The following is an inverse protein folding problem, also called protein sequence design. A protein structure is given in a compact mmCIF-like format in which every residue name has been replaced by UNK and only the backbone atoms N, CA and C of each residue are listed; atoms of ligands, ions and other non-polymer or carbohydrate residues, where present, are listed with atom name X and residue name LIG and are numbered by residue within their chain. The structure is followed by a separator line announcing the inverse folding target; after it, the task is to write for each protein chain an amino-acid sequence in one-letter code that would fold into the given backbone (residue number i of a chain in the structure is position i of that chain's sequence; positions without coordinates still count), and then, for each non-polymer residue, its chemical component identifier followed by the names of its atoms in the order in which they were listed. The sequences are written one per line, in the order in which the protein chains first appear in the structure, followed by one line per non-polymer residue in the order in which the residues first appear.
data_IF_992767267907
#
_entry.id   IF_992767267907
#
_cell.length_a   1.000
_cell.length_b   1.000
_cell.length_c   1.000
_cell.angle_alpha   90.00
_cell.angle_beta   90.00
_cell.angle_gamma   90.00
#
_symmetry.space_group_name_H-M   'P 1'
#
loop_
_entity.id
_entity.type
_entity.pdbx_description
1 polymer ?
#
# COMPACT_ATOMS: atom_id res chain seq x y z
N UNK A 1 -60.30 -12.66 29.90
CA UNK A 1 -59.76 -11.88 29.91
C UNK A 1 -58.51 -11.86 29.67
N UNK A 2 -57.55 -11.70 28.25
CA UNK A 2 -56.41 -11.85 27.95
C UNK A 2 -55.42 -11.62 28.15
N UNK A 3 -54.37 -12.11 29.26
CA UNK A 3 -52.75 -11.11 29.63
C UNK A 3 -51.92 -11.53 28.57
N UNK A 4 -51.13 -10.88 28.26
CA UNK A 4 -50.48 -11.04 26.50
C UNK A 4 -48.61 -11.69 27.24
N UNK A 5 -48.04 -12.68 26.57
CA UNK A 5 -46.63 -13.24 26.73
C UNK A 5 -45.47 -12.08 26.22
N UNK A 6 -45.01 -11.54 27.19
CA UNK A 6 -43.58 -10.47 26.83
C UNK A 6 -42.74 -11.13 25.85
N UNK A 7 -41.94 -10.41 24.91
CA UNK A 7 -40.55 -10.51 23.82
C UNK A 7 -39.56 -10.41 24.28
N UNK A 8 -38.86 -11.34 25.07
CA UNK A 8 -37.83 -11.53 25.15
C UNK A 8 -36.87 -11.53 24.17
N UNK A 9 -37.18 -11.31 22.91
CA UNK A 9 -35.94 -11.89 21.70
C UNK A 9 -35.54 -11.07 21.14
N UNK A 10 -34.94 -9.82 20.92
CA UNK A 10 -34.66 -8.89 20.43
C UNK A 10 -33.63 -8.26 20.75
N UNK A 11 -33.24 -8.48 22.25
CA UNK A 11 -31.48 -7.98 22.66
C UNK A 11 -30.51 -8.92 22.53
N UNK A 12 -31.07 -10.21 22.50
CA UNK A 12 -29.75 -11.02 22.54
C UNK A 12 -29.15 -11.20 20.96
N UNK A 13 -30.32 -11.24 19.66
CA UNK A 13 -29.99 -11.09 18.72
C UNK A 13 -29.20 -10.00 17.81
N UNK A 14 -28.67 -8.86 18.71
CA UNK A 14 -28.11 -7.71 18.02
C UNK A 14 -26.83 -8.13 19.07
N UNK A 15 -26.49 -8.32 20.59
CA UNK A 15 -25.24 -8.38 21.07
C UNK A 15 -24.40 -9.98 19.89
N UNK A 16 -25.09 -11.01 19.35
CA UNK A 16 -24.41 -12.01 18.87
C UNK A 16 -24.22 -11.61 17.12
N UNK A 17 -24.64 -10.33 16.83
CA UNK A 17 -24.13 -10.07 15.54
C UNK A 17 -22.93 -8.91 15.38
N UNK A 18 -23.08 -8.55 16.64
CA UNK A 18 -21.68 -7.54 17.42
C UNK A 18 -20.48 -8.25 17.70
N UNK A 19 -20.57 -9.20 18.00
CA UNK A 19 -19.25 -10.26 18.31
C UNK A 19 -18.76 -10.82 17.32
N UNK A 20 -19.64 -10.93 15.79
CA UNK A 20 -19.27 -11.60 14.48
C UNK A 20 -18.59 -10.77 13.97
N UNK A 21 -18.93 -9.33 13.96
CA UNK A 21 -18.35 -8.42 13.26
C UNK A 21 -17.06 -7.94 13.92
N UNK A 22 -17.05 -8.32 15.16
CA UNK A 22 -15.45 -7.91 15.93
C UNK A 22 -14.23 -8.74 15.69
N UNK A 23 -14.65 -10.13 15.52
CA UNK A 23 -13.81 -11.21 14.96
C UNK A 23 -13.82 -11.33 13.78
N UNK A 24 -14.71 -11.09 12.99
CA UNK A 24 -14.31 -10.90 11.65
C UNK A 24 -13.29 -9.34 11.73
N UNK A 25 -13.03 -8.32 12.35
CA UNK A 25 -12.30 -7.35 12.16
C UNK A 25 -10.97 -7.48 12.41
N UNK A 26 -11.02 -8.48 13.64
CA UNK A 26 -9.46 -8.80 14.21
C UNK A 26 -9.20 -9.81 13.21
N UNK A 27 -9.71 -10.86 12.47
CA UNK A 27 -8.90 -11.17 11.67
C UNK A 27 -8.66 -10.87 10.56
N UNK A 28 -9.33 -9.90 9.72
CA UNK A 28 -8.82 -9.07 8.86
C UNK A 28 -7.46 -7.94 9.31
N UNK A 29 -7.82 -7.55 10.54
CA UNK A 29 -6.22 -6.84 10.69
C UNK A 29 -5.25 -7.67 10.94
N UNK A 30 -4.80 -8.69 11.56
CA UNK A 30 -4.30 -9.75 11.44
C UNK A 30 -3.64 -10.08 10.31
N UNK A 31 -4.79 -10.53 8.95
CA UNK A 31 -4.58 -10.72 8.01
C UNK A 31 -3.80 -9.63 7.04
N UNK A 32 -3.89 -8.28 7.61
CA UNK A 32 -3.35 -7.06 7.06
C UNK A 32 -2.11 -7.27 7.89
N UNK A 33 -1.71 -7.02 9.00
CA UNK A 33 -0.69 -7.16 9.55
C UNK A 33 0.45 -8.16 9.26
N UNK A 34 -0.36 -9.63 8.92
CA UNK A 34 0.75 -10.77 8.33
C UNK A 34 0.76 -10.54 7.01
N UNK A 35 0.43 -9.53 6.00
CA UNK A 35 0.77 -8.95 4.84
C UNK A 35 1.64 -7.92 4.93
N UNK A 36 1.94 -7.31 6.27
CA UNK A 36 2.71 -5.80 6.11
C UNK A 36 3.92 -5.95 6.70
N UNK A 37 4.50 -7.23 6.93
CA UNK A 37 5.99 -7.29 7.50
C UNK A 37 6.56 -6.93 6.12
N UNK A 38 7.12 -5.29 6.79
CA UNK A 38 8.17 -4.12 5.31
C UNK A 38 9.28 -5.21 4.96
N UNK A 39 9.68 -5.90 4.02
CA UNK A 39 10.58 -6.38 3.26
C UNK A 39 11.56 -4.92 3.45
N UNK A 40 12.93 -5.32 3.65
CA UNK A 40 14.01 -4.57 3.78
C UNK A 40 15.00 -5.35 2.58
N UNK A 41 15.47 -4.94 2.01
CA UNK A 41 16.06 -5.27 0.69
C UNK A 41 17.44 -5.07 1.05
N UNK A 42 18.79 -5.59 1.65
CA UNK A 42 20.04 -5.89 1.65
C UNK A 42 20.79 -4.49 0.79
N UNK A 43 21.99 -4.23 0.80
CA UNK A 43 22.65 -3.86 -0.69
C UNK A 43 23.37 -4.32 -1.38
N UNK A 44 23.58 -5.47 -1.61
CA UNK A 44 24.31 -6.39 -2.50
C UNK A 44 23.07 -6.53 -3.27
N UNK A 45 21.56 -6.94 -2.69
CA UNK A 45 20.03 -7.11 -3.48
C UNK A 45 20.02 -5.90 -4.09
N UNK A 46 19.97 -4.48 -3.83
CA UNK A 46 19.63 -3.74 -4.17
C UNK A 46 20.51 -3.32 -5.22
N UNK A 47 21.96 -3.49 -5.55
CA UNK A 47 22.63 -3.44 -6.03
C UNK A 47 22.44 -4.41 -7.68
N UNK A 48 22.13 -5.44 -7.21
CA UNK A 48 21.64 -5.90 -8.40
C UNK A 48 20.59 -5.72 -8.73
N UNK A 49 19.32 -5.49 -7.96
CA UNK A 49 18.11 -4.85 -8.91
C UNK A 49 18.60 -3.35 -9.76
N UNK A 50 19.64 -2.49 -9.01
CA UNK A 50 19.88 -1.71 -9.76
C UNK A 50 20.58 -1.74 -10.97
N UNK A 51 21.14 -2.78 -11.40
CA UNK A 51 21.70 -3.68 -12.29
C UNK A 51 21.09 -3.36 -13.44
N UNK A 52 20.02 -4.59 -12.79
CA UNK A 52 18.94 -5.38 -13.65
C UNK A 52 17.59 -4.09 -14.00
N UNK A 53 17.86 -2.87 -13.68
CA UNK A 53 16.42 -1.84 -13.77
C UNK A 53 17.73 -1.29 -14.94
N UNK A 54 19.33 -0.91 -15.05
CA UNK A 54 19.35 -0.25 -15.80
C UNK A 54 19.58 -1.01 -17.29
N UNK A 55 19.61 -2.12 -17.48
CA UNK A 55 19.15 -3.21 -18.97
C UNK A 55 18.03 -3.29 -19.34
N UNK A 56 16.28 -2.77 -18.09
CA UNK A 56 15.32 -2.37 -18.61
C UNK A 56 14.68 -2.42 -17.42
N UNK A 57 13.46 -1.10 -18.18
CA UNK A 57 13.04 -0.43 -17.05
C UNK A 57 11.49 -1.29 -16.02
N UNK A 58 11.29 -1.89 -17.34
CA UNK A 58 9.94 -3.00 -17.07
C UNK A 58 10.47 -4.38 -17.05
N UNK A 59 10.70 -5.36 -15.99
CA UNK A 59 11.49 -6.47 -15.73
C UNK A 59 10.11 -7.83 -16.22
N UNK A 60 10.35 -8.25 -17.19
CA UNK A 60 9.48 -9.05 -18.17
C UNK A 60 9.43 -10.83 -17.34
N UNK A 61 7.89 -11.40 -17.43
CA UNK A 61 7.55 -12.15 -16.33
C UNK A 61 8.65 -12.89 -16.41
N UNK A 62 9.06 -13.75 -17.26
CA UNK A 62 10.07 -14.54 -17.18
C UNK A 62 11.38 -14.35 -16.31
N UNK A 63 12.30 -13.24 -16.66
CA UNK A 63 13.12 -12.45 -15.83
C UNK A 63 12.92 -12.45 -14.30
N UNK A 64 11.70 -11.51 -14.13
CA UNK A 64 11.38 -11.63 -12.98
C UNK A 64 11.23 -12.59 -11.72
N UNK A 65 10.97 -14.10 -12.31
CA UNK A 65 10.88 -15.39 -11.82
C UNK A 65 12.16 -16.11 -11.65
N UNK A 66 13.15 -15.89 -12.93
CA UNK A 66 14.94 -15.63 -12.44
C UNK A 66 15.13 -15.23 -11.27
N UNK A 67 15.14 -13.41 -11.25
CA UNK A 67 15.55 -13.09 -10.07
C UNK A 67 15.27 -12.65 -8.63
N UNK A 68 13.99 -13.31 -8.60
CA UNK A 68 13.32 -13.98 -7.63
C UNK A 68 13.69 -15.18 -6.63
N UNK A 69 13.87 -15.95 -7.53
CA UNK A 69 15.00 -17.02 -7.21
C UNK A 69 16.54 -16.96 -7.05
N UNK A 70 17.53 -16.37 -7.50
CA UNK A 70 18.68 -15.37 -7.65
C UNK A 70 18.30 -14.63 -6.36
N UNK A 71 17.63 -13.61 -5.85
CA UNK A 71 17.24 -12.93 -4.93
C UNK A 71 17.07 -13.41 -3.65
N UNK A 72 16.38 -14.55 -3.82
CA UNK A 72 15.30 -15.54 -2.48
C UNK A 72 14.07 -14.39 -2.27
N UNK A 73 13.77 -13.58 -2.88
CA UNK A 73 12.39 -12.34 -2.86
C UNK A 73 11.41 -12.66 -3.50
N UNK A 74 10.11 -12.60 -2.74
CA UNK A 74 8.86 -12.82 -3.85
C UNK A 74 8.81 -11.97 -4.95
N UNK A 75 7.89 -12.36 -6.02
CA UNK A 75 7.38 -11.58 -7.20
C UNK A 75 6.78 -10.75 -7.20
N UNK A 76 5.89 -10.40 -5.85
CA UNK A 76 4.94 -9.37 -5.88
C UNK A 76 6.03 -7.91 -5.48
N UNK A 77 7.17 -8.76 -4.46
CA UNK A 77 8.35 -7.50 -3.35
C UNK A 77 8.91 -7.04 -4.50
N UNK A 78 9.41 -7.76 -5.35
CA UNK A 78 10.05 -7.84 -6.70
C UNK A 78 9.59 -6.65 -7.81
N UNK A 79 8.10 -6.98 -8.03
CA UNK A 79 7.00 -5.88 -8.93
C UNK A 79 6.48 -4.50 -7.93
N UNK A 80 6.68 -4.70 -7.17
CA UNK A 80 6.67 -3.43 -5.92
C UNK A 80 8.06 -2.60 -6.19
N UNK A 81 9.04 -3.69 -5.91
CA UNK A 81 10.31 -2.45 -5.75
C UNK A 81 10.92 -1.40 -7.45
N UNK A 82 10.68 -2.27 -8.32
CA UNK A 82 10.41 -1.99 -9.84
C UNK A 82 9.15 -0.53 -10.09
N UNK A 83 8.38 -0.85 -9.44
CA UNK A 83 7.14 -0.12 -9.41
C UNK A 83 7.77 1.81 -8.70
N UNK A 84 8.14 0.97 -7.67
CA UNK A 84 8.81 2.10 -6.48
C UNK A 84 10.17 2.93 -7.23
N UNK A 85 10.92 1.94 -7.83
CA UNK A 85 11.78 2.17 -8.68
C UNK A 85 11.39 3.47 -9.85
N UNK A 86 10.53 3.10 -10.99
CA UNK A 86 10.15 3.98 -11.77
C UNK A 86 9.21 5.11 -11.34
N UNK A 87 8.64 5.15 -9.83
CA UNK A 87 7.96 6.05 -9.56
C UNK A 87 8.81 7.37 -9.24
N UNK A 88 10.04 6.97 -8.55
CA UNK A 88 11.29 7.68 -7.91
C UNK A 88 11.87 8.38 -9.37
N UNK A 89 12.19 7.59 -10.54
CA UNK A 89 12.96 8.20 -11.63
C UNK A 89 11.86 9.03 -12.37
N UNK A 90 10.66 9.40 -11.93
CA UNK A 90 9.70 9.77 -12.68
C UNK A 90 10.14 11.20 -12.36
N UNK A 91 10.25 11.00 -10.53
CA UNK A 91 9.49 11.54 -9.99
C UNK A 91 11.21 12.58 -9.95
N UNK A 92 12.48 11.70 -10.25
CA UNK A 92 13.97 12.88 -10.17
C UNK A 92 13.39 13.66 -11.57
N UNK A 93 12.92 13.02 -12.38
CA UNK A 93 12.73 13.72 -13.86
C UNK A 93 11.85 14.99 -13.82
N UNK A 94 11.07 14.93 -13.28
CA UNK A 94 9.80 15.95 -12.84
C UNK A 94 10.27 17.01 -11.91
N UNK A 95 11.11 16.93 -10.91
CA UNK A 95 11.63 17.11 -9.89
C UNK A 95 13.41 17.73 -10.50
N UNK A 96 12.89 18.17 -11.95
CA UNK A 96 13.49 19.48 -12.17
C UNK A 96 12.85 20.64 -11.79
N UNK A 97 14.08 21.68 -11.52
CA UNK A 97 13.49 22.78 -10.64
C UNK A 97 12.10 23.29 -11.67
N UNK A 98 10.80 22.93 -11.24
CA UNK A 98 9.15 23.34 -12.19
C UNK A 98 9.94 24.69 -10.69
N UNK A 99 10.32 26.08 -11.28
CA UNK A 99 9.95 27.75 -10.51
C UNK A 99 9.01 27.56 -10.22
N UNK A 100 8.95 27.73 -8.74
CA UNK A 100 7.82 27.93 -7.94
C UNK A 100 6.75 28.57 -8.77
N UNK A 101 5.69 28.44 -9.08
CA UNK A 101 5.00 28.98 -9.52
C UNK A 101 4.13 30.06 -8.62
N UNK A 102 5.15 30.98 -8.49
CA UNK A 102 4.81 32.45 -7.61
C UNK A 102 3.63 32.63 -7.83
N UNK A 103 2.76 32.84 -6.65
CA UNK A 103 1.55 33.60 -7.02
C UNK A 103 2.23 35.57 -7.38
N UNK A 104 1.26 36.17 -7.57
CA UNK A 104 1.39 37.62 -8.01
C UNK A 104 1.80 38.01 -7.06
N UNK A 105 2.02 37.47 -5.66
CA UNK A 105 2.81 38.24 -4.51
C UNK A 105 4.04 37.43 -4.00
N UNK A 106 4.79 36.95 -4.81
CA UNK A 106 5.79 36.32 -4.76
C UNK A 106 6.16 35.08 -3.58
N UNK A 107 4.72 34.50 -3.30
CA UNK A 107 5.19 33.78 -2.44
C UNK A 107 4.77 32.14 -2.79
N UNK A 108 5.60 31.02 -2.53
CA UNK A 108 4.99 29.96 -2.85
C UNK A 108 3.45 29.23 -2.55
N UNK A 109 2.82 28.93 -3.84
CA UNK A 109 1.93 28.52 -4.03
C UNK A 109 1.47 27.21 -2.31
N UNK A 110 1.07 27.03 -1.89
CA UNK A 110 0.94 26.19 -0.97
C UNK A 110 -0.12 24.76 -1.17
N UNK A 111 0.31 23.62 -1.56
CA UNK A 111 -0.39 22.66 -1.89
C UNK A 111 -2.04 22.36 -1.57
N UNK A 112 -2.35 22.65 -0.44
CA UNK A 112 -3.75 22.50 -0.20
C UNK A 112 -4.91 23.22 0.47
N UNK A 113 -4.70 24.86 -0.80
CA UNK A 113 -6.25 25.82 -0.37
C UNK A 113 -6.62 25.71 -1.66
N UNK A 114 -7.56 24.36 -1.60
CA UNK A 114 -9.06 24.26 -2.06
C UNK A 114 -9.65 24.24 -1.41
N UNK A 115 -10.66 24.58 -0.28
CA UNK A 115 -11.53 25.18 0.33
C UNK A 115 -12.86 26.07 -0.34
N UNK A 116 -14.07 25.52 -0.54
CA UNK A 116 -14.93 25.22 0.22
C UNK A 116 -15.67 23.84 -0.72
#
# INVERSE_FOLDING_TARGET
MVQSRATASAKEKLQTNKALADASSRIIDEHAHRRRRRYVFSQSQLAHLETEFGYNHFIPTMRLQQLAYELSIDKLTLRSWFSRRRHRERRNRQIQPVPPVMNYFGAPYPFQAIAD
#
